data_IF_802966141965
#
_entry.id   IF_802966141965
#
_cell.length_a   1.000
_cell.length_b   1.000
_cell.length_c   1.000
_cell.angle_alpha   90.00
_cell.angle_beta   90.00
_cell.angle_gamma   90.00
#
_symmetry.space_group_name_H-M   'P 1'
#
loop_
_entity.id
_entity.type
_entity.pdbx_description
1 polymer ?
#
# COMPACT_ATOMS: atom_id res chain seq x y z
N UNK A 1 -19.95 5.50 23.84
CA UNK A 1 -19.08 6.66 23.38
C UNK A 1 -17.30 6.55 23.80
N UNK A 2 -17.38 5.37 25.31
CA UNK A 2 -15.70 5.59 25.98
C UNK A 2 -15.10 4.56 24.64
N UNK A 3 -15.46 3.66 24.02
CA UNK A 3 -14.20 2.84 22.76
C UNK A 3 -14.29 4.24 21.62
N UNK A 4 -15.12 5.04 20.87
CA UNK A 4 -14.43 5.26 19.97
C UNK A 4 -13.76 6.76 19.96
N UNK A 5 -13.89 7.48 21.86
CA UNK A 5 -13.10 8.42 22.37
C UNK A 5 -11.67 7.60 22.38
N UNK A 6 -11.78 6.91 23.16
CA UNK A 6 -10.56 5.78 23.02
C UNK A 6 -9.46 5.17 22.10
N UNK A 7 -10.61 5.07 20.72
CA UNK A 7 -9.45 5.06 19.68
C UNK A 7 -9.22 6.70 18.89
N UNK A 8 -9.80 7.65 19.35
CA UNK A 8 -9.27 8.80 18.53
C UNK A 8 -8.47 9.26 19.15
N UNK A 9 -8.36 8.90 20.72
CA UNK A 9 -6.79 9.96 21.52
C UNK A 9 -5.99 8.38 22.06
N UNK A 10 -6.08 7.26 21.16
CA UNK A 10 -5.09 6.23 21.13
C UNK A 10 -4.00 7.03 20.73
N UNK A 11 -2.62 7.03 21.79
CA UNK A 11 -1.08 7.09 21.23
C UNK A 11 -0.34 5.80 20.59
N UNK A 12 0.28 5.92 19.33
CA UNK A 12 1.24 4.78 19.56
C UNK A 12 2.58 5.47 19.47
N UNK A 13 3.47 4.96 19.82
CA UNK A 13 4.52 5.72 19.89
C UNK A 13 5.74 4.39 18.63
N UNK A 14 5.87 4.98 17.50
CA UNK A 14 6.70 4.27 16.89
C UNK A 14 7.88 3.52 17.31
N UNK A 15 8.11 2.32 17.10
CA UNK A 15 9.26 1.59 17.09
C UNK A 15 9.70 1.56 15.62
N UNK A 16 10.65 2.30 15.81
CA UNK A 16 11.41 2.96 14.60
C UNK A 16 11.94 0.91 13.74
N UNK A 17 12.76 0.65 14.72
CA UNK A 17 13.14 -0.87 15.00
C UNK A 17 12.78 -1.84 13.98
N UNK A 18 11.05 -1.71 14.66
CA UNK A 18 10.05 -2.83 14.33
C UNK A 18 10.08 -2.47 13.01
N UNK A 19 9.46 -1.09 12.49
CA UNK A 19 9.06 -0.71 11.03
C UNK A 19 10.55 -1.25 10.27
N UNK A 20 11.84 -0.93 10.34
CA UNK A 20 12.85 -1.73 9.38
C UNK A 20 12.99 -3.18 9.73
N UNK A 21 13.07 -3.67 10.41
CA UNK A 21 12.64 -4.79 10.37
C UNK A 21 11.02 -5.84 9.81
N UNK A 22 10.05 -5.07 9.86
CA UNK A 22 9.19 -5.64 8.80
C UNK A 22 9.41 -5.74 7.76
N UNK A 23 10.08 -4.33 7.09
CA UNK A 23 10.61 -4.01 5.94
C UNK A 23 11.46 -4.75 5.34
N UNK A 24 12.08 -4.99 6.34
CA UNK A 24 13.44 -6.45 5.47
C UNK A 24 12.64 -7.20 5.62
N UNK A 25 11.81 -8.06 6.63
CA UNK A 25 11.13 -9.44 5.88
C UNK A 25 10.38 -9.33 4.73
N UNK A 26 9.86 -8.03 4.46
CA UNK A 26 8.78 -8.01 3.51
C UNK A 26 9.91 -7.89 1.70
N UNK A 27 11.19 -7.42 1.97
CA UNK A 27 12.15 -7.43 0.17
C UNK A 27 12.34 -9.18 0.56
N UNK A 28 12.95 -9.89 1.62
CA UNK A 28 13.82 -10.76 1.52
C UNK A 28 12.83 -11.74 1.13
N UNK A 29 11.41 -11.49 1.85
CA UNK A 29 10.33 -12.49 0.89
C UNK A 29 9.91 -12.18 -0.64
N UNK A 30 9.83 -11.48 -0.61
CA UNK A 30 9.68 -10.78 -2.44
C UNK A 30 10.90 -10.87 -3.22
N UNK A 31 11.82 -10.95 -2.59
CA UNK A 31 13.21 -11.23 -3.45
C UNK A 31 13.15 -12.78 -3.70
N UNK A 32 12.30 -13.81 -2.83
CA UNK A 32 12.33 -15.14 -2.94
C UNK A 32 10.88 -15.62 -3.51
N UNK A 33 10.01 -14.76 -3.67
CA UNK A 33 8.32 -15.15 -4.07
C UNK A 33 8.13 -16.20 -5.34
N UNK A 34 9.41 -16.38 -6.35
CA UNK A 34 8.88 -18.00 -6.64
C UNK A 34 9.46 -19.05 -6.18
N UNK A 35 9.87 -18.71 -5.04
CA UNK A 35 9.91 -20.25 -4.42
C UNK A 35 8.84 -20.45 -3.16
N UNK A 36 8.33 -21.98 -3.43
CA UNK A 36 7.60 -22.66 -2.22
C UNK A 36 7.00 -21.61 -1.47
N UNK A 37 6.85 -21.64 0.18
CA UNK A 37 6.07 -20.91 0.74
C UNK A 37 6.41 -19.54 0.50
N UNK A 38 7.71 -18.90 -0.19
CA UNK A 38 7.40 -17.47 0.07
C UNK A 38 6.67 -16.76 -1.14
N UNK A 39 6.07 -17.54 -1.95
CA UNK A 39 5.12 -17.35 -2.96
C UNK A 39 3.56 -16.74 -2.13
N UNK A 40 3.24 -17.58 -0.97
CA UNK A 40 2.27 -17.56 -0.54
C UNK A 40 2.78 -16.31 0.59
N UNK A 41 3.29 -16.69 1.19
CA UNK A 41 3.90 -15.20 1.88
C UNK A 41 4.00 -13.98 1.51
N UNK A 42 4.39 -13.81 -0.06
CA UNK A 42 4.22 -12.30 -0.71
C UNK A 42 3.15 -12.07 -0.94
N UNK A 43 1.92 -12.80 -1.60
CA UNK A 43 0.71 -12.70 -1.36
C UNK A 43 0.21 -11.94 -0.44
N UNK A 44 0.32 -12.09 1.23
CA UNK A 44 -0.19 -11.43 2.46
C UNK A 44 0.63 -10.30 2.50
N UNK A 45 1.79 -10.36 2.29
CA UNK A 45 2.72 -9.08 2.91
C UNK A 45 2.58 -7.82 2.02
N UNK A 46 1.83 -8.28 0.27
CA UNK A 46 2.15 -7.04 -0.71
C UNK A 46 0.78 -6.62 -0.50
N UNK A 47 -0.27 -7.49 0.10
CA UNK A 47 -1.35 -7.11 -0.05
C UNK A 47 -2.01 -5.61 0.08
N UNK A 48 -1.01 -5.02 1.08
CA UNK A 48 -1.47 -3.78 1.76
C UNK A 48 -0.66 -2.58 0.30
N UNK A 49 0.57 -3.06 0.30
CA UNK A 49 1.23 -2.51 -0.79
C UNK A 49 0.40 -2.45 -1.97
N UNK A 50 0.21 -3.47 -2.51
CA UNK A 50 -1.07 -3.41 -3.77
C UNK A 50 -2.13 -2.85 -4.00
N UNK A 51 -3.06 -2.76 -2.81
CA UNK A 51 -4.27 -2.07 -2.50
C UNK A 51 -3.93 -0.78 -2.49
N UNK A 52 -2.85 -0.23 -2.22
CA UNK A 52 -2.75 1.23 -1.45
C UNK A 52 -1.98 1.70 -2.68
N UNK A 53 -1.09 1.00 -3.70
CA UNK A 53 -0.62 1.35 -5.48
C UNK A 53 -1.64 1.34 -6.22
N UNK A 54 -3.21 -0.11 -6.15
CA UNK A 54 -3.89 0.34 -7.48
C UNK A 54 -5.02 1.31 -7.05
N UNK A 55 -5.41 1.59 -5.82
CA UNK A 55 -5.98 2.39 -4.97
C UNK A 55 -5.67 3.84 -4.89
N UNK A 56 -4.44 3.82 -5.60
CA UNK A 56 -3.64 5.10 -5.95
C UNK A 56 -4.31 5.50 -7.62
N UNK A 57 -4.02 4.65 -8.57
CA UNK A 57 -4.69 4.42 -9.46
C UNK A 57 -6.44 5.12 -9.37
N UNK A 58 -6.74 4.62 -8.57
CA UNK A 58 -8.53 4.73 -8.82
C UNK A 58 -8.76 6.38 -8.34
N UNK A 59 -7.95 6.40 -7.22
CA UNK A 59 -8.29 7.65 -6.32
C UNK A 59 -7.55 8.59 -7.64
N UNK A 60 -6.60 8.66 -8.07
CA UNK A 60 -6.60 10.13 -8.51
C UNK A 60 -7.67 10.08 -10.37
N UNK A 61 -7.74 9.00 -10.38
CA UNK A 61 -8.61 8.72 -11.68
C UNK A 61 -10.23 9.43 -11.60
N UNK A 62 -10.56 9.25 -10.17
CA UNK A 62 -11.96 10.10 -9.73
C UNK A 62 -11.97 11.44 -9.34
N UNK A 63 -10.63 11.46 -9.06
CA UNK A 63 -10.15 13.02 -8.94
C UNK A 63 -10.17 13.86 -10.32
N UNK A 64 -9.88 13.27 -11.63
CA UNK A 64 -9.84 13.99 -12.81
C UNK A 64 -11.03 13.95 -13.34
N UNK A 65 -11.98 13.32 -12.69
CA UNK A 65 -13.30 13.23 -13.41
C UNK A 65 -13.63 11.68 -13.98
N UNK A 66 -12.46 11.01 -13.82
CA UNK A 66 -12.80 9.93 -14.61
C UNK A 66 -13.45 8.47 -13.99
N UNK A 67 -13.81 7.42 -13.87
CA UNK A 67 -14.45 6.20 -13.82
C UNK A 67 -13.79 5.64 -13.20
N UNK A 68 -13.74 4.61 -12.10
CA UNK A 68 -13.20 3.36 -11.75
C UNK A 68 -14.30 2.27 -11.51
N UNK A 69 -13.82 1.13 -12.52
CA UNK A 69 -14.78 0.11 -12.93
C UNK A 69 -14.95 -0.92 -11.56
N UNK A 70 -13.27 -1.48 -11.55
CA UNK A 70 -12.95 -2.60 -10.94
C UNK A 70 -11.40 -2.09 -9.97
N UNK A 71 -11.42 -3.01 -8.77
CA UNK A 71 -10.11 -3.09 -8.39
C UNK A 71 -9.93 -4.45 -8.31
N UNK A 72 -8.67 -5.03 -8.52
CA UNK A 72 -8.51 -6.11 -8.11
C UNK A 72 -7.10 -6.52 -7.65
N UNK A 73 -7.51 -7.46 -6.04
CA UNK A 73 -6.03 -7.50 -6.29
C UNK A 73 -5.46 -9.32 -6.36
N UNK A 74 -4.42 -9.87 -6.78
CA UNK A 74 -4.56 -10.98 -6.98
C UNK A 74 -4.28 -11.97 -6.11
N UNK A 75 -4.36 -12.53 -5.59
CA UNK A 75 -4.59 -13.67 -4.05
C UNK A 75 -3.94 -15.02 -4.17
N UNK A 76 -3.87 -15.67 -6.00
CA UNK A 76 -3.05 -16.83 -5.89
C UNK A 76 -2.11 -16.53 -6.45
N UNK A 77 -1.33 -17.36 -5.97
CA UNK A 77 0.45 -17.28 -6.09
C UNK A 77 0.92 -17.60 -8.12
N UNK A 78 -0.20 -18.79 -8.23
CA UNK A 78 -0.08 -19.21 -9.53
C UNK A 78 -0.30 -18.21 -10.73
N UNK A 79 -1.46 -17.52 -10.35
CA UNK A 79 -1.82 -16.78 -11.10
C UNK A 79 -0.96 -15.19 -11.29
N UNK A 80 -0.59 -14.83 -10.27
CA UNK A 80 0.82 -14.09 -9.92
C UNK A 80 2.12 -14.27 -10.81
N UNK A 81 2.18 -15.71 -10.83
CA UNK A 81 3.64 -15.91 -11.99
C UNK A 81 3.09 -16.12 -12.97
N UNK A 82 1.70 -16.25 -13.40
CA UNK A 82 1.90 -16.65 -15.28
C UNK A 82 1.09 -15.04 -15.41
N UNK A 83 0.76 -14.14 -14.97
CA UNK A 83 0.65 -13.02 -15.28
C UNK A 83 1.67 -11.91 -15.20
N UNK A 84 2.24 -12.20 -14.18
CA UNK A 84 3.04 -11.21 -13.60
C UNK A 84 2.78 -10.17 -12.59
N UNK A 85 1.09 -10.14 -13.03
CA UNK A 85 0.40 -8.86 -11.94
C UNK A 85 0.40 -9.57 -10.53
N UNK A 86 -0.15 -8.47 -9.68
CA UNK A 86 0.12 -8.34 -8.30
C UNK A 86 -1.16 -8.19 -7.50
N UNK A 87 -1.91 -6.84 -8.59
CA UNK A 87 -3.08 -6.60 -9.00
C UNK A 87 -3.47 -5.69 -10.21
N UNK A 88 -4.79 -5.15 -10.42
CA UNK A 88 -4.70 -4.19 -11.48
C UNK A 88 -6.37 -3.33 -10.89
N UNK A 89 -6.13 -2.29 -11.56
CA UNK A 89 -6.97 -1.31 -11.31
C UNK A 89 -7.78 -0.95 -12.67
N UNK A 90 -9.24 -1.19 -12.85
CA UNK A 90 -9.66 -1.25 -14.15
C UNK A 90 -10.45 0.51 -14.38
N UNK A 91 -9.94 1.08 -14.72
CA UNK A 91 -10.01 2.28 -14.51
C UNK A 91 -10.44 3.38 -16.28
N UNK A 92 -11.34 4.50 -15.87
CA UNK A 92 -11.80 5.16 -17.44
C UNK A 92 -11.50 6.87 -17.14
N UNK A 93 -10.16 7.07 -17.85
CA UNK A 93 -9.66 8.35 -17.73
C UNK A 93 -10.45 9.16 -19.02
N UNK A 94 -10.72 10.71 -18.69
CA UNK A 94 -10.96 11.47 -19.10
C UNK A 94 -9.85 11.78 -19.56
N UNK A 95 -9.87 11.88 -21.42
CA UNK A 95 -8.78 12.60 -21.78
C UNK A 95 -6.90 11.77 -21.42
N UNK A 96 -6.33 13.13 -22.17
CA UNK A 96 -4.80 12.71 -21.44
C UNK A 96 -4.18 12.89 -20.62
N UNK A 97 -4.78 14.38 -20.33
CA UNK A 97 -4.56 14.68 -18.67
C UNK A 97 -4.66 13.99 -17.35
N UNK A 98 -5.69 13.59 -17.85
CA UNK A 98 -6.36 12.80 -16.67
C UNK A 98 -5.87 11.17 -16.60
N UNK A 99 -5.34 10.48 -17.76
CA UNK A 99 -4.74 9.41 -17.91
C UNK A 99 -3.41 9.59 -16.94
N UNK A 100 -2.88 10.34 -17.64
CA UNK A 100 -1.43 10.91 -17.26
C UNK A 100 -1.36 11.20 -15.47
N UNK A 101 -2.43 11.98 -15.00
CA UNK A 101 -2.42 11.77 -13.40
C UNK A 101 -2.61 10.59 -12.75
N UNK A 102 -3.41 10.16 -13.60
CA UNK A 102 -4.09 8.40 -12.99
C UNK A 102 -2.74 7.36 -12.65
N UNK A 103 -2.25 7.54 -13.50
CA UNK A 103 -1.04 6.62 -13.52
C UNK A 103 0.05 6.97 -13.30
N UNK A 104 0.16 8.14 -12.41
CA UNK A 104 1.32 8.84 -11.63
C UNK A 104 0.99 8.41 -10.07
N UNK A 105 -0.44 8.32 -9.93
CA UNK A 105 -1.53 7.75 -8.60
C UNK A 105 -0.97 7.07 -8.23
N UNK A 106 -0.52 5.77 -8.96
CA UNK A 106 -0.10 4.38 -8.69
C UNK A 106 1.24 4.36 -7.49
N UNK A 107 2.15 4.67 -7.94
CA UNK A 107 3.51 4.98 -7.63
C UNK A 107 3.70 5.87 -6.35
N UNK A 108 2.68 6.83 -6.37
CA UNK A 108 2.57 8.02 -5.60
C UNK A 108 1.89 7.57 -4.42
N UNK A 109 1.02 6.45 -4.19
CA UNK A 109 0.37 6.34 -3.40
C UNK A 109 0.74 5.73 -2.05
N UNK A 110 1.70 4.31 -2.08
CA UNK A 110 2.06 3.71 -1.29
C UNK A 110 3.71 4.73 -0.41
N UNK A 111 3.78 5.85 -0.76
CA UNK A 111 5.15 6.91 -0.20
C UNK A 111 4.00 8.18 0.36
N UNK A 112 2.57 8.44 -0.21
CA UNK A 112 1.96 8.94 0.11
C UNK A 112 1.28 8.73 1.41
N UNK A 113 1.02 7.47 2.08
CA UNK A 113 0.34 7.01 2.60
C UNK A 113 1.52 6.22 3.84
N UNK A 114 2.45 6.13 3.73
CA UNK A 114 3.57 6.08 4.55
C UNK A 114 4.04 7.29 5.32
N UNK A 115 3.60 8.55 4.58
CA UNK A 115 3.91 10.02 5.15
C UNK A 115 2.80 10.06 5.95
N UNK A 116 1.46 10.18 5.24
CA UNK A 116 0.18 9.74 6.68
C UNK A 116 0.33 9.56 7.86
N UNK A 117 0.98 8.16 7.82
CA UNK A 117 1.49 7.37 8.92
C UNK A 117 2.37 7.94 9.78
N UNK A 118 3.53 8.16 8.88
CA UNK A 118 4.35 9.10 9.99
C UNK A 118 3.75 9.99 10.74
N UNK A 119 3.48 10.91 9.97
CA UNK A 119 2.91 12.45 10.49
C UNK A 119 1.72 12.18 11.39
N UNK A 120 1.14 11.80 11.07
CA UNK A 120 -0.10 10.73 12.52
C UNK A 120 0.18 10.48 13.55
N UNK A 121 1.35 9.45 13.57
CA UNK A 121 1.92 9.32 14.86
C UNK A 121 2.53 10.30 15.29
N UNK A 122 3.74 11.23 14.74
CA UNK A 122 4.20 12.19 15.13
C UNK A 122 3.56 13.39 15.80
N UNK A 123 2.05 13.76 15.32
CA UNK A 123 1.31 14.47 16.16
C UNK A 123 -0.20 13.33 16.75
N UNK A 124 0.33 12.59 17.26
CA UNK A 124 -0.61 11.48 18.21
C UNK A 124 -1.86 11.72 17.54
N UNK A 125 -1.65 11.54 16.54
CA UNK A 125 -3.26 11.45 15.92
C UNK A 125 -3.26 10.39 15.19
N UNK A 126 -3.11 9.16 15.10
CA UNK A 126 -2.43 7.56 15.10
C UNK A 126 -3.83 6.95 13.96
N UNK A 127 -5.08 7.73 14.91
CA UNK A 127 -6.61 6.91 14.16
C UNK A 127 -6.97 7.37 12.52
N UNK A 128 -6.34 8.74 12.49
CA UNK A 128 -6.36 9.17 10.95
C UNK A 128 -6.22 8.56 9.57
N UNK A 129 -4.46 7.64 10.01
CA UNK A 129 -4.25 6.55 9.21
C UNK A 129 -4.76 5.62 9.44
N UNK A 130 -5.90 5.18 10.38
CA UNK A 130 -6.47 3.67 10.58
C UNK A 130 -7.47 4.04 9.95
N UNK A 131 -8.27 5.13 9.77
CA UNK A 131 -9.53 5.31 9.64
C UNK A 131 -9.24 5.77 7.82
N UNK A 132 -8.20 6.70 7.10
CA UNK A 132 -7.80 6.36 5.90
C UNK A 132 -7.95 4.97 5.09
N UNK A 133 -7.12 3.78 5.89
CA UNK A 133 -6.65 2.43 5.78
C UNK A 133 -8.19 1.90 5.23
N UNK A 134 -9.20 1.83 6.85
CA UNK A 134 -10.17 1.09 6.70
C UNK A 134 -11.44 1.93 5.71
N UNK A 135 -11.28 3.16 5.31
CA UNK A 135 -11.94 3.91 4.18
C UNK A 135 -12.10 3.03 2.71
N UNK A 136 -10.57 3.40 2.60
CA UNK A 136 -9.99 2.45 1.41
C UNK A 136 -10.51 0.92 1.43
N UNK A 137 -10.64 0.00 2.37
CA UNK A 137 -10.36 -0.87 2.54
C UNK A 137 -12.45 -1.25 2.19
N UNK A 138 -13.42 -0.15 2.43
CA UNK A 138 -14.48 -0.66 2.69
C UNK A 138 -14.59 0.28 1.17
N UNK A 139 -13.90 1.03 0.53
CA UNK A 139 -14.02 1.54 -0.72
C UNK A 139 -13.91 0.11 -1.46
N UNK A 140 -13.07 -0.79 -1.68
CA UNK A 140 -12.63 -1.87 -2.39
C UNK A 140 -13.02 -2.95 -2.36
N UNK A 141 -13.93 -2.98 -1.03
CA UNK A 141 -15.17 -4.22 -0.74
C UNK A 141 -16.44 -3.17 -1.55
N UNK A 142 -16.74 -2.32 -1.61
CA UNK A 142 -17.71 -1.89 -2.71
C UNK A 142 -17.58 -2.44 -4.11
N UNK A 143 -16.30 -1.55 -5.28
CA UNK A 143 -15.63 -1.69 -6.36
C UNK A 143 -15.42 -3.07 -6.66
N UNK A 144 -14.36 -3.82 -5.86
CA UNK A 144 -13.85 -5.40 -6.80
C UNK A 144 -14.94 -6.40 -6.78
N UNK A 145 -14.87 -7.25 -8.19
CA UNK A 145 -15.16 -7.86 -8.56
C UNK A 145 -14.53 -9.66 -7.79
N UNK A 146 -13.59 -9.77 -6.67
CA UNK A 146 -13.23 -10.42 -6.46
C UNK A 146 -13.55 -10.51 -4.52
N UNK A 147 -14.93 -10.82 -4.77
CA UNK A 147 -15.11 -10.71 -3.46
C UNK A 147 -14.70 -11.96 -1.84
N UNK A 148 -14.21 -12.78 -2.57
CA UNK A 148 -13.53 -13.72 -1.66
C UNK A 148 -12.74 -13.52 -0.63
N UNK A 149 -11.46 -12.72 -1.13
CA UNK A 149 -10.39 -12.45 -0.20
C UNK A 149 -10.74 -11.03 0.90
N UNK A 150 -11.07 -9.98 0.04
CA UNK A 150 -12.06 -9.14 1.51
C UNK A 150 -12.95 -9.64 2.11
N UNK A 151 -13.94 -11.16 1.86
CA UNK A 151 -14.82 -11.28 2.67
C UNK A 151 -14.04 -11.85 3.88
N UNK A 152 -13.21 -13.04 3.40
CA UNK A 152 -12.22 -13.34 4.96
C UNK A 152 -11.49 -12.26 5.43
N UNK A 153 -11.14 -11.39 5.20
CA UNK A 153 -10.47 -10.29 6.00
C UNK A 153 -11.46 -10.22 6.82
N UNK A 154 -12.68 -9.47 6.12
CA UNK A 154 -13.76 -9.18 7.22
C UNK A 154 -14.14 -9.76 7.92
N UNK A 155 -14.40 -11.54 7.82
CA UNK A 155 -15.04 -12.58 8.72
C UNK A 155 -13.49 -12.52 10.21
N UNK A 156 -12.25 -12.37 9.14
CA UNK A 156 -11.52 -12.75 10.41
C UNK A 156 -11.13 -11.65 11.47
N UNK A 157 -11.36 -10.03 11.06
CA UNK A 157 -10.84 -8.98 11.78
C UNK A 157 -12.39 -9.32 12.58
N UNK A 158 -13.78 -9.53 12.19
CA UNK A 158 -14.81 -9.35 12.75
C UNK A 158 -14.91 -11.10 14.15
N UNK A 159 -14.54 -12.03 13.68
CA UNK A 159 -14.34 -12.96 14.78
C UNK A 159 -13.37 -12.21 15.59
N UNK A 160 -12.02 -12.09 15.88
CA UNK A 160 -10.92 -11.07 16.18
C UNK A 160 -11.48 -10.16 17.69
N UNK A 161 -12.21 -9.19 16.55
CA UNK A 161 -12.48 -8.14 17.75
C UNK A 161 -14.00 -8.61 18.56
N UNK A 162 -14.94 -9.42 17.80
CA UNK A 162 -15.66 -10.45 19.14
C UNK A 162 -14.84 -11.31 20.33
N UNK A 163 -14.06 -11.50 20.17
CA UNK A 163 -13.33 -12.53 21.09
C UNK A 163 -12.57 -11.60 22.28
N UNK A 164 -11.78 -10.20 21.86
CA UNK A 164 -11.43 -9.39 22.27
C UNK A 164 -12.58 -9.01 23.13
N UNK A 165 -13.63 -8.21 22.73
CA UNK A 165 -14.62 -7.42 23.52
C UNK A 165 -15.16 -8.50 24.65
N UNK A 166 -15.40 -9.88 24.17
CA UNK A 166 -15.71 -10.69 25.32
C UNK A 166 -15.28 -10.72 26.56
N UNK A 167 -13.75 -10.93 26.37
CA UNK A 167 -12.92 -11.15 28.02
C UNK A 167 -12.22 -9.87 27.84
N UNK A 168 -12.62 -8.68 27.67
CA UNK A 168 -12.33 -7.39 28.28
C UNK A 168 -10.85 -7.53 28.20
N UNK A 169 -10.21 -7.54 27.53
CA UNK A 169 -8.44 -7.75 27.19
C UNK A 169 -8.04 -6.05 26.58
N UNK A 170 -8.38 -4.91 27.68
CA UNK A 170 -7.97 -4.00 26.73
C UNK A 170 -6.46 -3.85 26.59
N UNK A 171 -5.34 -4.18 27.05
CA UNK A 171 -4.01 -4.26 27.11
C UNK A 171 -3.65 -4.78 25.46
N UNK A 172 -4.39 -6.23 25.26
CA UNK A 172 -4.01 -6.74 24.20
C UNK A 172 -4.59 -6.04 22.74
N UNK A 173 -5.62 -5.40 23.21
CA UNK A 173 -6.27 -4.94 21.79
C UNK A 173 -5.26 -3.91 21.38
N UNK A 174 -4.70 -3.47 22.33
CA UNK A 174 -3.65 -1.70 22.28
C UNK A 174 -2.58 -2.69 21.61
N UNK A 175 -2.24 -3.60 22.17
CA UNK A 175 -0.93 -4.06 21.11
C UNK A 175 -0.62 -4.45 20.06
N UNK A 176 -2.26 -5.37 19.93
CA UNK A 176 -2.55 -5.63 18.65
C UNK A 176 -2.71 -4.46 17.39
N UNK A 177 -3.56 -3.45 17.79
CA UNK A 177 -3.61 -2.31 16.98
C UNK A 177 -2.40 -2.04 16.45
N UNK A 178 -1.50 -1.24 18.04
CA UNK A 178 0.45 -0.75 17.57
C UNK A 178 0.64 -2.16 16.82
N UNK A 179 0.64 -3.23 17.13
CA UNK A 179 1.58 -4.14 15.89
C UNK A 179 1.29 -3.84 14.45
N UNK A 180 0.01 -3.59 14.20
CA UNK A 180 -1.06 -3.57 12.96
C UNK A 180 -0.68 -2.73 12.54
N UNK A 181 -0.61 -0.97 13.00
CA UNK A 181 0.29 0.32 13.09
C UNK A 181 1.86 0.12 12.55
N UNK A 182 2.03 -0.48 13.06
CA UNK A 182 3.56 -0.82 13.15
C UNK A 182 4.18 -2.06 11.29
N UNK A 183 3.05 -2.49 11.54
CA UNK A 183 3.17 -3.29 10.58
C UNK A 183 2.69 -2.86 8.71
N UNK A 184 1.54 -2.26 9.38
CA UNK A 184 1.28 -1.28 8.08
C UNK A 184 2.20 -0.60 7.21
N UNK A 185 2.89 0.24 7.98
CA UNK A 185 4.32 1.25 7.81
C UNK A 185 5.42 0.28 7.50
N UNK A 186 5.65 -0.88 7.75
CA UNK A 186 6.41 -1.66 7.57
C UNK A 186 6.65 -2.62 5.85
N UNK A 187 5.48 -3.01 6.02
CA UNK A 187 5.46 -3.18 4.77
C UNK A 187 5.06 -2.94 3.89
N UNK A 188 4.56 -1.12 3.95
CA UNK A 188 4.54 -0.03 2.93
C UNK A 188 6.38 0.57 2.91
N UNK A 189 7.33 0.81 4.03
CA UNK A 189 8.53 0.68 3.71
C UNK A 189 9.12 -0.15 2.92
N UNK A 190 9.18 -1.57 3.09
CA UNK A 190 9.45 -2.24 2.17
C UNK A 190 9.16 -2.08 0.98
N UNK A 191 8.01 -1.55 0.72
CA UNK A 191 7.34 -1.80 -0.75
C UNK A 191 8.25 -0.34 -1.40
N UNK A 192 8.26 0.80 -1.03
CA UNK A 192 9.08 2.16 -1.00
C UNK A 192 10.70 1.74 -1.68
N UNK A 193 11.04 0.55 -0.81
CA UNK A 193 12.70 0.61 -0.90
C UNK A 193 13.01 -0.72 -2.07
N UNK A 194 11.81 -1.57 -2.17
CA UNK A 194 11.74 -2.45 -3.76
C UNK A 194 10.85 -1.57 -4.40
N UNK A 195 10.08 -1.18 -3.94
CA UNK A 195 9.61 -0.22 -6.05
C UNK A 195 10.88 0.41 -6.44
N UNK A 196 11.46 1.22 -5.79
CA UNK A 196 12.89 2.19 -5.97
C UNK A 196 13.46 1.14 -6.98
N UNK A 197 13.96 0.01 -6.53
CA UNK A 197 15.05 -1.16 -6.99
C UNK A 197 14.29 -1.55 -9.02
N UNK A 198 12.87 -1.95 -8.58
CA UNK A 198 11.94 -2.52 -9.49
C UNK A 198 11.83 -1.53 -11.25
N UNK A 199 11.51 -0.27 -10.28
CA UNK A 199 11.62 1.42 -11.35
C UNK A 199 12.93 0.91 -11.90
N UNK A 200 14.21 1.26 -11.20
CA UNK A 200 15.38 0.91 -11.39
C UNK A 200 15.37 0.21 -12.63
N UNK A 201 15.18 -1.58 -12.51
CA UNK A 201 14.71 -2.47 -13.59
C UNK A 201 14.43 -2.06 -14.68
N UNK A 202 13.17 -2.01 -14.49
CA UNK A 202 12.08 -1.85 -15.31
C UNK A 202 12.53 -0.69 -16.48
N UNK A 203 13.37 0.44 -16.22
CA UNK A 203 14.10 1.60 -16.90
C UNK A 203 14.68 1.00 -17.82
N UNK A 204 15.69 0.02 -17.42
CA UNK A 204 16.72 -0.19 -18.38
C UNK A 204 16.50 -1.39 -18.60
N UNK A 205 15.60 -2.21 -18.24
CA UNK A 205 15.02 -3.35 -19.22
C UNK A 205 15.11 -3.80 -20.43
N UNK A 206 15.60 -4.54 -21.46
CA UNK A 206 15.39 -4.62 -23.04
C UNK A 206 14.57 -5.90 -22.85
N UNK A 207 13.98 -6.46 -23.92
CA UNK A 207 13.22 -5.38 -24.51
C UNK A 207 11.57 -4.43 -23.51
N UNK A 208 11.16 -3.53 -24.02
CA UNK A 208 10.90 -2.36 -23.16
C UNK A 208 9.79 -3.09 -22.47
N UNK A 209 9.40 -3.58 -20.90
CA UNK A 209 8.25 -3.81 -20.43
C UNK A 209 6.94 -2.95 -20.43
N UNK A 210 5.67 -3.49 -20.30
CA UNK A 210 4.91 -2.96 -19.87
C UNK A 210 4.45 -2.79 -18.97
N UNK A 211 4.51 -1.04 -18.32
CA UNK A 211 4.35 -0.71 -16.95
C UNK A 211 4.00 0.81 -16.97
N UNK A 212 3.66 1.67 -15.69
CA UNK A 212 3.43 2.92 -15.62
C UNK A 212 3.94 3.72 -16.27
N UNK A 213 5.73 3.53 -16.15
CA UNK A 213 6.62 4.77 -16.56
C UNK A 213 6.39 4.67 -18.52
N UNK A 214 6.52 3.37 -18.57
CA UNK A 214 6.02 3.26 -20.18
C UNK A 214 4.89 3.88 -21.03
N UNK A 215 3.71 3.58 -19.79
CA UNK A 215 2.07 4.18 -20.61
C UNK A 215 2.43 5.85 -20.30
N UNK A 216 3.15 6.58 -19.24
CA UNK A 216 3.48 7.87 -19.12
C UNK A 216 4.60 8.38 -20.28
N UNK A 217 5.27 7.60 -20.80
CA UNK A 217 6.22 7.97 -22.17
C UNK A 217 5.07 7.90 -23.15
N UNK A 218 4.25 6.77 -23.62
CA UNK A 218 3.45 6.86 -24.78
C UNK A 218 2.08 7.81 -24.48
N UNK A 219 2.11 8.46 -23.20
CA UNK A 219 1.01 9.90 -22.95
C UNK A 219 1.83 10.81 -23.65
N UNK A 220 2.60 11.17 -23.12
CA UNK A 220 3.96 12.50 -23.24
C UNK A 220 4.98 12.65 -23.93
N UNK A 221 5.41 11.41 -24.75
CA UNK A 221 6.56 11.28 -25.62
C UNK A 221 7.87 11.81 -24.38
N UNK A 222 7.62 11.91 -23.21
CA UNK A 222 8.66 12.01 -22.32
C UNK A 222 9.44 10.97 -22.33
N UNK A 223 11.12 11.17 -22.03
CA UNK A 223 11.56 9.33 -21.58
C UNK A 223 11.32 8.90 -20.33
N UNK A 224 10.96 7.34 -20.06
CA UNK A 224 10.40 6.71 -19.10
C UNK A 224 11.72 7.48 -18.19
N UNK A 225 13.13 7.04 -17.97
CA UNK A 225 13.51 7.46 -17.24
C UNK A 225 13.38 9.19 -16.18
N UNK A 226 12.71 10.12 -16.81
CA UNK A 226 12.34 11.35 -15.92
C UNK A 226 11.37 10.99 -15.25
N UNK A 227 10.36 9.91 -15.04
CA UNK A 227 9.10 9.67 -14.37
C UNK A 227 10.07 8.53 -13.38
N UNK A 228 10.84 7.80 -13.66
CA UNK A 228 11.77 6.79 -12.71
C UNK A 228 12.51 7.66 -12.04
N UNK A 229 13.09 8.89 -12.34
CA UNK A 229 14.19 9.73 -11.44
C UNK A 229 12.75 10.28 -10.37
N UNK A 230 11.50 11.18 -10.68
CA UNK A 230 11.08 11.37 -9.78
C UNK A 230 10.05 10.65 -8.75
N UNK A 231 9.66 9.56 -9.35
CA UNK A 231 9.62 8.52 -8.06
C UNK A 231 10.45 7.68 -6.98
N UNK A 232 12.21 7.61 -7.60
CA UNK A 232 13.08 7.79 -6.66
C UNK A 232 13.33 8.50 -5.56
N UNK A 233 13.23 9.34 -6.53
CA UNK A 233 13.45 10.72 -5.53
C UNK A 233 12.37 11.03 -4.12
N UNK A 234 11.33 11.00 -4.76
CA UNK A 234 10.13 10.73 -3.96
C UNK A 234 10.09 9.96 -3.08
N UNK A 235 10.10 8.49 -3.19
CA UNK A 235 10.65 7.31 -2.34
C UNK A 235 12.15 7.65 -1.12
N UNK A 236 13.36 8.54 -1.62
CA UNK A 236 14.31 8.44 -1.11
C UNK A 236 13.79 9.95 0.24
N UNK A 237 12.74 10.92 -0.38
CA UNK A 237 12.39 12.18 0.20
C UNK A 237 11.63 11.24 1.61
N UNK A 238 10.61 10.47 1.50
CA UNK A 238 9.95 9.25 2.34
C UNK A 238 11.02 8.83 3.61
N UNK A 239 12.11 8.34 2.80
CA UNK A 239 12.48 7.47 3.73
C UNK A 239 13.99 8.97 4.45
N UNK A 240 13.70 9.67 4.09
CA UNK A 240 14.54 11.06 4.74
C UNK A 240 13.37 11.46 6.15
N UNK A 241 11.98 11.85 6.06
CA UNK A 241 11.29 12.10 6.44
C UNK A 241 10.72 11.16 7.99
N UNK A 242 11.32 9.55 7.52
CA UNK A 242 11.16 8.50 8.16
C UNK A 242 11.82 8.91 9.26
N UNK A 243 13.66 8.77 9.26
CA UNK A 243 14.84 9.38 9.64
C UNK A 243 14.18 10.65 10.78
N UNK A 244 13.84 11.85 10.26
CA UNK A 244 13.60 13.13 10.64
C UNK A 244 12.73 12.72 11.85
N UNK A 245 11.41 12.23 11.56
CA UNK A 245 10.57 12.28 12.69
C UNK A 245 10.35 10.76 13.46
N UNK A 246 11.72 10.51 13.56
CA UNK A 246 11.40 8.81 14.47
C UNK A 246 12.98 8.84 14.94
N UNK A 247 13.88 9.40 14.62
CA UNK A 247 15.39 9.36 14.83
C UNK A 247 16.39 10.99 15.63
N UNK A 248 15.99 11.20 14.73
CA UNK A 248 16.09 13.05 15.07
C UNK A 248 15.36 13.98 15.82
#
# INVERSE_FOLDING_TARGET
>A
MTYLENFFTTDINLNVFLIFLIGLIYIIIHQNRHKGINSLLDVYLNYIPVLTHEFGHVLFNRITGGRAKDLVIVTNPTERQSTLQQGYAITQSRGYLGQFITTIGGYLMPPIMFLIGLVAAHYQHPSVFLTAYLAIFVYFLVITSRKLSPIIVIILITGFLYFLIQHNHQLMVYNIVAFSYHFVLGVLLGEILQSSWTIFNLTFQRPKPTWDGSALTDITKIPTFVFSILWISFNFYTLYLLIKYTIL
#
